data_IF_733363367508
#
_entry.id   IF_733363367508
#
_cell.length_a   1.000
_cell.length_b   1.000
_cell.length_c   1.000
_cell.angle_alpha   90.00
_cell.angle_beta   90.00
_cell.angle_gamma   90.00
#
_symmetry.space_group_name_H-M   'P 1'
#
loop_
_entity.id
_entity.type
_entity.pdbx_description
1 polymer ?
#
# COMPACT_ATOMS: atom_id res chain seq x y z
N UNK A 1 -9.55 1.34 6.29
CA UNK A 1 -10.16 2.18 7.08
C UNK A 1 -10.70 3.39 5.98
N UNK A 2 -11.19 3.41 5.20
CA UNK A 2 -11.46 4.07 3.98
C UNK A 2 -12.18 5.36 4.40
N UNK A 3 -12.94 5.47 5.65
CA UNK A 3 -13.66 6.35 6.73
C UNK A 3 -12.65 7.67 6.77
N UNK A 4 -10.92 7.03 6.81
CA UNK A 4 -10.31 8.17 7.20
C UNK A 4 -9.79 9.14 6.18
N UNK A 5 -9.99 8.41 4.65
CA UNK A 5 -9.64 9.53 3.40
C UNK A 5 -10.96 10.65 3.37
N UNK A 6 -11.82 9.62 3.11
CA UNK A 6 -13.49 11.00 3.30
C UNK A 6 -13.44 12.01 4.29
N UNK A 7 -13.21 11.55 5.63
CA UNK A 7 -13.02 12.08 6.69
C UNK A 7 -11.89 13.55 6.49
N UNK A 8 -10.59 13.25 6.06
CA UNK A 8 -9.63 14.11 5.57
C UNK A 8 -10.40 15.12 4.83
N UNK A 9 -11.07 15.00 3.52
CA UNK A 9 -11.41 15.67 2.12
C UNK A 9 -12.55 15.91 2.92
N UNK A 10 -13.57 15.88 3.47
CA UNK A 10 -14.92 16.60 3.76
C UNK A 10 -14.57 17.61 4.90
N UNK A 11 -13.52 17.22 5.76
CA UNK A 11 -13.26 18.72 6.97
C UNK A 11 -11.81 19.02 6.58
N UNK A 12 -10.88 19.03 5.28
CA UNK A 12 -10.18 19.85 4.66
C UNK A 12 -8.68 19.52 5.60
N UNK A 13 -8.85 18.65 6.48
CA UNK A 13 -7.56 18.20 7.42
C UNK A 13 -6.07 17.96 6.28
N UNK A 14 -5.41 18.71 6.56
CA UNK A 14 -3.98 18.83 5.84
C UNK A 14 -3.17 17.69 6.40
N UNK A 15 -3.85 16.47 5.68
CA UNK A 15 -2.82 15.24 5.93
C UNK A 15 -2.12 14.48 5.29
N UNK A 16 -0.89 14.08 4.83
CA UNK A 16 -0.49 13.23 4.08
C UNK A 16 -0.30 11.99 3.85
N UNK A 17 -1.12 11.06 3.93
CA UNK A 17 -1.20 9.78 3.59
C UNK A 17 -0.01 9.20 2.64
N UNK A 18 1.05 8.20 3.76
CA UNK A 18 1.71 7.30 2.54
C UNK A 18 1.49 5.78 3.10
N UNK A 19 1.32 5.16 2.07
CA UNK A 19 0.99 3.61 1.85
C UNK A 19 2.31 3.29 1.88
N UNK A 20 2.69 2.19 2.35
CA UNK A 20 4.04 0.96 2.23
C UNK A 20 3.51 0.04 1.22
N UNK A 21 3.38 0.30 -0.06
CA UNK A 21 2.26 -0.91 -0.32
C UNK A 21 3.29 -1.83 -0.97
N UNK A 22 3.85 -2.95 -0.15
CA UNK A 22 3.91 -4.32 -0.77
C UNK A 22 3.82 -5.24 -1.56
N UNK A 23 2.09 -4.99 -1.55
CA UNK A 23 0.84 -5.87 -2.55
C UNK A 23 1.02 -7.22 -1.56
N UNK A 24 0.90 -7.35 -0.45
CA UNK A 24 0.92 -8.24 0.32
C UNK A 24 0.51 -8.24 1.98
N UNK A 25 -0.17 -8.92 2.87
CA UNK A 25 -0.10 -9.56 4.45
C UNK A 25 1.22 -9.64 4.56
N UNK A 26 2.44 -8.62 4.15
CA UNK A 26 3.36 -8.84 4.39
C UNK A 26 3.93 -9.97 5.91
N UNK A 27 3.41 -9.06 7.14
CA UNK A 27 4.20 -9.36 8.48
C UNK A 27 3.02 -11.02 8.56
N UNK A 28 1.94 -11.33 7.69
CA UNK A 28 1.28 -12.39 7.98
C UNK A 28 2.15 -13.42 7.42
N UNK A 29 2.61 -13.34 5.92
CA UNK A 29 3.14 -13.81 5.34
C UNK A 29 4.65 -14.34 5.57
N UNK A 30 5.36 -13.36 6.17
CA UNK A 30 6.51 -13.71 7.41
C UNK A 30 6.79 -14.42 8.58
N UNK A 31 5.19 -14.47 9.14
CA UNK A 31 5.11 -15.57 10.21
C UNK A 31 4.53 -16.42 10.03
N UNK A 32 4.37 -16.90 8.60
CA UNK A 32 4.18 -18.44 7.96
C UNK A 32 5.49 -18.97 7.35
N UNK A 33 6.09 -18.07 7.25
CA UNK A 33 7.73 -18.69 6.71
C UNK A 33 8.19 -18.86 7.50
N UNK A 34 8.17 -18.58 9.12
CA UNK A 34 8.72 -19.28 10.34
C UNK A 34 7.89 -20.42 11.34
N UNK A 35 6.52 -19.93 10.98
CA UNK A 35 6.21 -21.25 11.61
C UNK A 35 5.82 -23.08 11.28
N UNK A 36 6.49 -23.42 10.02
CA UNK A 36 6.17 -24.81 9.67
C UNK A 36 4.99 -24.84 8.98
N UNK A 37 5.65 -26.13 8.44
CA UNK A 37 3.80 -26.31 7.30
C UNK A 37 4.00 -25.93 5.82
N UNK A 38 2.83 -26.17 5.33
CA UNK A 38 2.61 -25.97 3.74
C UNK A 38 3.57 -24.73 3.08
N UNK A 39 3.11 -23.49 3.37
CA UNK A 39 3.71 -22.17 3.00
C UNK A 39 5.39 -22.19 3.12
N UNK A 40 5.84 -22.51 4.49
CA UNK A 40 7.09 -22.64 5.03
C UNK A 40 8.07 -23.75 4.01
N UNK A 41 7.40 -25.27 4.13
CA UNK A 41 7.63 -26.07 3.38
C UNK A 41 8.55 -25.81 1.41
N UNK A 42 6.96 -25.09 1.48
CA UNK A 42 7.38 -25.42 -0.18
C UNK A 42 7.72 -23.90 -0.42
N UNK A 43 7.43 -22.39 -0.26
CA UNK A 43 7.79 -20.89 -0.66
C UNK A 43 6.90 -20.61 -1.06
N UNK A 44 6.10 -21.49 -1.44
CA UNK A 44 4.87 -20.87 -2.07
C UNK A 44 3.64 -20.44 -0.79
N UNK A 45 3.11 -19.27 -1.09
CA UNK A 45 2.32 -18.23 -0.12
C UNK A 45 0.61 -18.05 -0.67
N UNK A 46 -0.04 -18.85 -0.29
CA UNK A 46 -1.33 -18.64 -0.61
C UNK A 46 -1.86 -17.61 -0.03
N UNK A 47 -2.96 -16.76 -0.31
CA UNK A 47 -4.05 -16.20 0.77
C UNK A 47 -3.66 -14.86 0.65
N UNK A 48 -2.04 -14.95 0.78
CA UNK A 48 -1.32 -13.20 1.59
C UNK A 48 -1.17 -12.49 0.46
N UNK A 49 -0.80 -12.85 -0.84
CA UNK A 49 -0.75 -12.01 -1.62
C UNK A 49 -1.87 -10.68 -2.04
N UNK A 50 -1.77 -9.55 -2.54
CA UNK A 50 -3.13 -8.58 -2.15
C UNK A 50 -2.91 -8.53 -3.95
N UNK A 51 -3.76 -8.24 -4.82
CA UNK A 51 -3.74 -7.93 -6.28
C UNK A 51 -5.25 -7.04 -6.53
N UNK A 52 -5.11 -6.10 -7.53
CA UNK A 52 -6.35 -5.57 -8.03
C UNK A 52 -6.94 -3.90 -6.84
N UNK A 53 -6.04 -3.84 -5.68
CA UNK A 53 -6.36 -2.91 -5.30
C UNK A 53 -5.45 -0.93 -5.78
N UNK A 54 -6.12 -0.18 -5.91
CA UNK A 54 -5.59 0.65 -6.49
C UNK A 54 -5.59 2.19 -5.37
N UNK A 55 -5.16 2.19 -4.36
CA UNK A 55 -5.50 3.49 -3.47
C UNK A 55 -5.36 4.85 -3.59
N UNK A 56 -5.21 4.92 -4.52
CA UNK A 56 -5.10 6.31 -5.49
C UNK A 56 -6.44 6.53 -6.42
N UNK A 57 -6.79 5.72 -6.63
CA UNK A 57 -8.34 5.61 -7.62
C UNK A 57 -9.46 5.77 -5.97
N UNK A 58 -9.32 4.95 -4.90
CA UNK A 58 -10.10 5.03 -3.92
C UNK A 58 -9.92 6.25 -3.22
N UNK A 59 -9.07 6.90 -2.86
CA UNK A 59 -8.44 8.35 -2.67
C UNK A 59 -8.83 9.12 -3.54
N UNK A 60 -9.14 9.15 -4.90
CA UNK A 60 -9.53 10.26 -6.14
C UNK A 60 -10.91 10.13 -5.61
N UNK A 61 -11.72 8.95 -5.89
CA UNK A 61 -13.09 9.11 -5.23
C UNK A 61 -13.96 9.30 -4.51
N UNK A 62 -12.86 9.86 -3.01
CA UNK A 62 -13.27 10.63 -2.02
C UNK A 62 -13.08 12.04 -2.55
N UNK A 63 -12.61 12.76 -3.86
CA UNK A 63 -12.37 13.97 -3.72
C UNK A 63 -10.10 13.99 -3.27
N UNK A 64 -9.82 13.26 -2.86
CA UNK A 64 -8.34 13.58 -2.48
C UNK A 64 -7.08 13.14 -3.46
N UNK A 65 -6.84 13.73 -4.15
CA UNK A 65 -5.41 13.85 -5.45
C UNK A 65 -4.41 12.68 -4.39
N UNK A 66 -4.16 12.14 -5.48
CA UNK A 66 -2.17 11.66 -5.05
C UNK A 66 -1.96 10.78 -6.18
N UNK A 67 -0.42 9.74 -5.72
CA UNK A 67 0.10 9.44 -7.20
C UNK A 67 0.97 8.68 -6.29
N UNK A 68 1.59 7.54 -7.47
CA UNK A 68 2.24 6.00 -6.98
C UNK A 68 3.73 6.77 -7.20
N UNK A 69 4.58 6.26 -6.25
CA UNK A 69 5.94 6.15 -6.17
C UNK A 69 6.31 5.00 -6.64
N UNK A 70 7.24 4.11 -7.92
CA UNK A 70 7.71 3.00 -7.52
C UNK A 70 9.41 3.77 -7.94
N UNK A 71 9.71 4.08 -7.80
CA UNK A 71 11.07 4.87 -8.15
C UNK A 71 11.74 5.23 -7.04
N UNK A 72 12.87 4.67 -6.27
CA UNK A 72 13.91 4.97 -5.12
C UNK A 72 13.91 6.37 -5.21
N UNK A 73 14.99 6.74 -6.42
CA UNK A 73 15.52 7.77 -6.67
C UNK A 73 14.48 8.87 -6.99
N UNK A 74 13.32 8.97 -7.10
CA UNK A 74 12.00 10.08 -6.82
C UNK A 74 11.79 10.09 -5.65
N UNK A 75 11.70 9.04 -4.96
CA UNK A 75 11.09 9.36 -3.67
C UNK A 75 10.76 10.79 -2.69
N UNK A 76 12.39 11.13 -2.28
CA UNK A 76 12.41 12.11 -1.71
C UNK A 76 11.74 13.37 -2.50
N UNK A 77 12.02 13.44 -3.41
CA UNK A 77 11.64 14.87 -4.38
C UNK A 77 10.18 14.67 -4.60
N UNK A 78 9.90 13.78 -4.49
CA UNK A 78 8.19 13.07 -3.98
C UNK A 78 7.34 13.57 -2.79
N UNK A 79 8.09 13.01 -1.62
CA UNK A 79 7.57 13.59 -0.67
C UNK A 79 8.05 14.95 0.01
N UNK A 80 8.68 15.69 -0.71
CA UNK A 80 8.61 16.94 -0.56
C UNK A 80 7.87 17.58 -1.58
N UNK A 81 7.71 17.40 -2.53
CA UNK A 81 6.31 17.83 -3.01
C UNK A 81 4.95 17.71 -2.74
N UNK A 82 4.97 16.38 -1.72
CA UNK A 82 3.45 16.06 -1.14
C UNK A 82 3.56 16.81 -0.01
N UNK A 83 4.74 16.84 0.79
CA UNK A 83 4.41 18.15 1.91
C UNK A 83 4.48 19.61 1.53
N UNK A 84 4.35 19.99 0.92
CA UNK A 84 4.22 21.27 0.15
C UNK A 84 2.86 21.72 -0.23
N UNK A 85 2.63 20.58 -0.66
CA UNK A 85 1.02 20.45 -1.46
C UNK A 85 0.10 20.84 -0.37
N UNK A 86 0.25 19.81 0.78
CA UNK A 86 -0.42 19.79 2.42
C UNK A 86 -0.07 20.86 3.48
N UNK A 87 0.89 21.63 3.47
CA UNK A 87 1.36 22.33 4.10
C UNK A 87 1.04 23.97 3.27
N UNK A 88 1.03 23.75 2.07
CA UNK A 88 1.06 25.47 1.32
C UNK A 88 -0.40 25.52 0.72
N UNK A 89 -1.38 24.10 0.68
CA UNK A 89 -2.14 24.59 0.17
C UNK A 89 -3.06 23.58 0.97
N UNK A 90 -3.13 23.63 1.82
CA UNK A 90 -4.09 22.69 3.14
C UNK A 90 -5.42 22.61 2.48
N UNK A 91 -4.83 21.20 1.80
CA UNK A 91 -5.63 19.87 1.44
C UNK A 91 -4.97 18.45 2.01
N UNK A 92 -5.30 17.88 1.97
CA UNK A 92 -4.83 16.71 2.00
C UNK A 92 -4.40 15.91 0.55
N UNK A 93 -3.24 14.95 0.68
CA UNK A 93 -2.62 14.09 -0.38
C UNK A 93 -2.11 12.62 -0.13
N UNK A 94 -2.75 11.92 -1.25
CA UNK A 94 -2.08 10.08 -0.88
C UNK A 94 -0.63 9.95 -2.14
N UNK A 95 0.34 9.45 -1.15
CA UNK A 95 1.22 8.92 -1.60
C UNK A 95 1.30 7.11 -1.62
N UNK A 96 0.96 6.64 -2.43
CA UNK A 96 1.18 5.30 -2.78
C UNK A 96 2.00 4.40 -3.26
N UNK A 97 3.24 4.12 -2.18
CA UNK A 97 5.00 3.95 -2.37
C UNK A 97 4.74 2.21 -2.85
N UNK A 98 5.47 1.96 -3.57
CA UNK A 98 5.25 0.45 -4.03
C UNK A 98 6.66 0.49 -3.80
N UNK A 99 6.78 -0.87 -2.86
CA UNK A 99 8.03 -1.84 -2.39
C UNK A 99 8.30 -3.05 -2.70
N UNK A 100 9.33 -3.90 -2.82
CA UNK A 100 9.29 -5.26 -3.27
C UNK A 100 8.02 -6.17 -2.93
N UNK A 101 7.44 -7.24 -3.36
CA UNK A 101 6.51 -7.84 -2.70
C UNK A 101 6.77 -8.12 -1.51
N UNK A 102 5.62 -8.29 -0.69
CA UNK A 102 6.06 -8.60 0.86
C UNK A 102 5.89 -9.90 1.16
N UNK A 103 6.93 -11.09 0.31
CA UNK A 103 6.67 -12.33 1.01
C UNK A 103 8.52 -12.39 1.28
N UNK A 104 8.58 -13.51 2.14
CA UNK A 104 9.93 -13.88 2.74
C UNK A 104 10.83 -14.58 1.99
N UNK A 105 12.19 -14.25 1.97
CA UNK A 105 12.93 -14.80 0.77
C UNK A 105 13.03 -16.21 -0.43
N UNK A 106 12.97 -15.58 -1.35
CA UNK A 106 12.77 -16.70 -2.38
C UNK A 106 11.30 -17.50 -2.46
N UNK A 107 10.25 -16.59 -1.76
CA UNK A 107 9.05 -17.30 -1.57
C UNK A 107 8.05 -16.44 -3.38
N UNK A 108 7.38 -17.35 -3.37
CA UNK A 108 6.45 -17.17 -4.30
C UNK A 108 4.92 -17.15 -4.18
N UNK A 109 4.26 -16.18 -4.81
CA UNK A 109 2.70 -15.57 -4.84
C UNK A 109 2.59 -17.25 -5.12
N UNK A 110 1.01 -17.66 -4.74
CA UNK A 110 0.37 -19.20 -5.08
C UNK A 110 -1.10 -18.26 -5.17
N UNK A 111 -2.23 -19.23 -5.48
CA UNK A 111 -3.40 -19.02 -6.16
C UNK A 111 -3.89 -18.67 -5.18
N UNK A 112 -4.85 -16.96 -5.47
CA UNK A 112 -5.28 -16.51 -4.71
C UNK A 112 -6.85 -17.28 -4.61
N UNK A 113 -7.52 -17.36 -3.17
CA UNK A 113 -8.96 -18.11 -2.93
C UNK A 113 -9.78 -17.49 -4.14
N UNK A 114 -9.93 -18.26 -4.79
CA UNK A 114 -11.82 -17.66 -5.63
C UNK A 114 -12.98 -18.15 -5.09
N UNK A 115 -13.71 -17.82 -4.73
CA UNK A 115 -15.53 -17.97 -4.59
C UNK A 115 -15.71 -18.39 -5.89
N UNK A 116 -15.60 -20.05 -6.15
CA UNK A 116 -16.74 -20.49 -7.54
C UNK A 116 -18.16 -19.74 -7.29
#
# INVERSE_FOLDING_TARGET
>A
ADSGLWTAVHHNVPLLYVIPNNGAYGIVAGFFGQSGGRMSDTGSYQGVVLDGIDPVKIADAFGMEGERVDDEEKLNKTIERALEIVMKQNRPYLLDVRLPLGLPEGGVADQQYRMK
#
